data_IF_978273322732
#
_entry.id   IF_978273322732
#
_cell.length_a   1.000
_cell.length_b   1.000
_cell.length_c   1.000
_cell.angle_alpha   90.00
_cell.angle_beta   90.00
_cell.angle_gamma   90.00
#
_symmetry.space_group_name_H-M   'P 1'
#
loop_
_entity.id
_entity.type
_entity.pdbx_description
1 polymer ?
#
# COMPACT_ATOMS: atom_id res chain seq x y z
N UNK A 1 16.44 -5.69 -8.08
CA UNK A 1 15.01 -4.16 -8.55
C UNK A 1 14.19 -4.47 -6.73
N UNK A 2 15.15 -4.57 -6.02
CA UNK A 2 14.27 -4.40 -4.99
C UNK A 2 13.28 -3.08 -4.30
N UNK A 3 13.89 -2.00 -4.66
CA UNK A 3 13.37 -0.64 -4.37
C UNK A 3 12.21 -0.11 -5.91
N UNK A 4 11.46 -1.20 -6.39
CA UNK A 4 10.85 -0.89 -7.52
C UNK A 4 9.40 -1.62 -6.62
N UNK A 5 9.04 -1.86 -5.88
CA UNK A 5 8.31 -2.97 -5.21
C UNK A 5 7.92 -2.30 -4.31
N UNK A 6 8.45 -1.84 -3.25
CA UNK A 6 8.18 -0.60 -2.07
C UNK A 6 7.56 0.67 -2.83
N UNK A 7 8.57 0.87 -3.70
CA UNK A 7 8.05 2.27 -4.33
C UNK A 7 6.55 2.42 -4.65
N UNK A 8 6.21 0.91 -5.24
CA UNK A 8 5.10 0.66 -5.97
C UNK A 8 3.39 0.63 -5.08
N UNK A 9 4.38 -0.15 -4.20
CA UNK A 9 3.18 -0.05 -2.90
C UNK A 9 3.47 1.33 -1.87
N UNK A 10 4.31 2.08 -1.81
CA UNK A 10 3.89 3.51 -1.37
C UNK A 10 3.18 4.33 -2.47
N UNK A 11 3.62 4.30 -3.68
CA UNK A 11 2.43 4.96 -4.88
C UNK A 11 1.43 4.34 -4.45
N UNK A 12 1.00 3.49 -4.56
CA UNK A 12 -0.88 2.69 -4.88
C UNK A 12 -0.92 3.40 -3.49
N UNK A 13 -0.55 3.28 -1.86
CA UNK A 13 -1.00 3.95 -0.98
C UNK A 13 -1.25 5.06 -0.84
N UNK A 14 -0.48 5.60 -1.75
CA UNK A 14 -0.58 7.31 -2.23
C UNK A 14 -1.75 7.08 -2.35
N UNK A 15 -1.68 7.14 -3.26
CA UNK A 15 -2.40 7.05 -4.53
C UNK A 15 -4.14 7.31 -4.42
N UNK A 16 -4.11 6.05 -3.50
CA UNK A 16 -5.46 5.40 -2.31
C UNK A 16 -5.71 6.56 -1.89
N UNK A 17 -4.61 6.95 -0.80
CA UNK A 17 -5.53 8.07 0.33
C UNK A 17 -5.86 9.21 -0.69
N UNK A 18 -4.94 9.47 -1.58
CA UNK A 18 -5.15 10.94 -2.17
C UNK A 18 -6.52 11.12 -2.89
N UNK A 19 -6.82 9.72 -3.51
CA UNK A 19 -8.53 9.45 -4.18
C UNK A 19 -9.68 9.44 -3.40
N UNK A 20 -9.18 9.48 -2.26
CA UNK A 20 -10.07 8.30 -0.68
C UNK A 20 -11.39 10.06 -1.01
N UNK A 21 -11.03 11.13 -0.73
CA UNK A 21 -11.63 12.11 -1.25
C UNK A 21 -12.93 12.34 -2.12
N UNK A 22 -13.26 11.10 -2.81
CA UNK A 22 -13.94 11.07 -3.79
C UNK A 22 -14.69 9.78 -4.42
N UNK A 23 -13.53 8.96 -4.76
CA UNK A 23 -13.46 8.07 -5.68
C UNK A 23 -12.84 7.00 -5.24
N UNK A 24 -13.01 6.16 -4.52
CA UNK A 24 -12.56 5.02 -3.73
C UNK A 24 -12.54 3.72 -4.83
N UNK A 25 -11.28 3.64 -5.88
CA UNK A 25 -11.85 1.88 -6.27
C UNK A 25 -11.26 1.09 -5.49
N UNK A 26 -11.69 -0.32 -6.00
CA UNK A 26 -11.49 -1.38 -5.50
C UNK A 26 -10.48 -2.03 -6.07
N UNK A 27 -10.34 -1.28 -7.39
CA UNK A 27 -8.85 -1.81 -7.90
C UNK A 27 -7.84 -1.69 -7.22
N UNK A 28 -7.49 -0.04 -7.05
CA UNK A 28 -6.81 0.75 -6.60
C UNK A 28 -6.16 0.26 -5.24
N UNK A 29 -7.05 -0.21 -4.28
CA UNK A 29 -7.30 -0.99 -3.43
C UNK A 29 -6.50 -2.49 -3.05
N UNK A 30 -6.83 -3.34 -4.74
CA UNK A 30 -6.41 -4.85 -4.38
C UNK A 30 -4.58 -4.43 -5.27
N UNK A 31 -4.62 -3.43 -5.66
CA UNK A 31 -3.15 -2.77 -6.35
C UNK A 31 -2.40 -3.01 -5.07
N UNK A 32 -2.53 -1.96 -4.34
CA UNK A 32 -1.49 -1.39 -2.81
C UNK A 32 -1.75 -2.88 -1.88
N UNK A 33 -2.57 -3.54 -2.05
CA UNK A 33 -2.46 -4.87 -1.42
C UNK A 33 -1.34 -5.90 -2.03
N UNK A 34 -1.66 -5.89 -3.28
CA UNK A 34 -0.90 -6.93 -4.10
C UNK A 34 0.73 -6.43 -4.15
N UNK A 35 0.81 -4.97 -4.34
CA UNK A 35 1.88 -4.34 -3.71
C UNK A 35 2.62 -4.04 -2.63
N UNK A 36 1.75 -4.32 -1.65
CA UNK A 36 2.46 -4.38 -0.49
C UNK A 36 3.22 -5.84 -0.38
N UNK A 37 2.22 -6.99 -0.39
CA UNK A 37 2.83 -8.39 -0.37
C UNK A 37 3.61 -8.56 -1.19
N UNK A 38 4.20 -8.50 -2.40
CA UNK A 38 4.89 -8.33 -3.55
C UNK A 38 6.46 -8.15 -2.55
N UNK A 39 6.24 -6.64 -2.26
CA UNK A 39 6.89 -5.89 -1.52
C UNK A 39 7.75 -6.41 -0.46
N UNK A 40 6.99 -6.89 0.41
CA UNK A 40 7.31 -7.47 2.12
C UNK A 40 7.88 -8.86 1.67
N UNK A 41 7.63 -9.83 0.91
CA UNK A 41 8.68 -10.65 0.75
C UNK A 41 9.90 -10.59 -0.17
N UNK A 42 10.06 -9.04 -0.09
CA UNK A 42 11.46 -8.97 -1.14
C UNK A 42 12.05 -7.67 -0.63
N UNK A 43 11.38 -6.87 0.67
CA UNK A 43 12.17 -6.18 1.47
C UNK A 43 12.97 -6.58 2.95
N UNK A 44 13.61 -5.82 2.71
CA UNK A 44 14.72 -5.90 4.11
C UNK A 44 13.88 -5.30 5.44
N UNK A 45 14.04 -5.96 6.60
CA UNK A 45 13.27 -6.15 7.83
C UNK A 45 13.22 -4.63 8.01
N UNK A 46 14.20 -3.76 7.96
CA UNK A 46 13.65 -2.25 7.76
C UNK A 46 12.09 -1.61 7.38
N UNK A 47 12.14 -2.29 5.85
CA UNK A 47 11.14 -1.79 4.95
C UNK A 47 9.67 -2.73 5.11
N UNK A 48 10.37 -3.78 5.73
CA UNK A 48 8.98 -4.71 6.24
C UNK A 48 8.18 -3.82 7.23
N UNK A 49 8.99 -3.08 7.89
CA UNK A 49 8.14 -2.55 9.29
C UNK A 49 7.36 -0.99 8.47
N UNK A 50 8.27 -0.56 7.73
CA UNK A 50 7.59 0.48 6.89
C UNK A 50 6.45 -0.22 5.77
N UNK A 51 6.34 -0.95 5.47
CA UNK A 51 5.33 -1.69 4.80
C UNK A 51 3.96 -1.85 5.63
N UNK A 52 4.30 -2.61 6.78
CA UNK A 52 3.30 -3.33 7.52
C UNK A 52 2.12 -2.08 8.52
N UNK A 53 3.19 -0.55 8.41
CA UNK A 53 2.30 0.41 9.26
C UNK A 53 1.57 1.45 7.64
N UNK A 54 2.00 1.00 6.15
CA UNK A 54 1.18 1.38 5.32
C UNK A 54 0.02 0.49 4.27
N UNK A 55 -0.07 -0.63 5.22
CA UNK A 55 -1.01 -1.47 5.29
C UNK A 55 -2.13 -1.15 6.44
N UNK A 56 -1.40 -1.04 7.20
CA UNK A 56 -2.55 -0.67 8.74
C UNK A 56 -3.27 0.67 8.05
N UNK A 57 -2.73 1.55 7.70
CA UNK A 57 -3.10 2.97 7.23
C UNK A 57 -4.37 2.58 6.33
N UNK A 58 -4.11 1.70 5.13
CA UNK A 58 -4.68 1.19 4.02
C UNK A 58 -5.62 0.69 4.10
N UNK A 59 -6.06 -0.26 5.60
CA UNK A 59 -6.74 -0.90 6.21
C UNK A 59 -8.47 0.02 6.73
N UNK A 60 -7.07 0.65 7.48
CA UNK A 60 -7.80 1.65 8.45
C UNK A 60 -8.55 2.27 7.71
N UNK A 61 -8.20 3.15 6.30
CA UNK A 61 -8.94 3.84 5.52
C UNK A 61 -10.28 3.36 5.07
N UNK A 62 -9.60 2.13 4.61
CA UNK A 62 -10.64 0.62 3.89
C UNK A 62 -12.06 0.67 5.08
N UNK A 63 -11.75 0.38 6.01
CA UNK A 63 -12.81 -0.08 7.28
C UNK A 63 -13.68 1.59 7.53
N UNK A 64 -13.11 2.71 7.40
CA UNK A 64 -13.82 3.76 7.89
C UNK A 64 -14.58 4.31 6.73
N UNK A 65 -15.15 3.74 5.67
CA UNK A 65 -15.97 3.57 5.14
C UNK A 65 -17.46 2.77 5.44
#
# INVERSE_FOLDING_TARGET
MQNQLFQQARNAVNSLMNRANGNFNEQDKQAAQNAIQSAYTNATAEEQQELRNLENQLKQQNELK
#
